data_IF_693413204501
#
_entry.id   IF_693413204501
#
_cell.length_a   1.000
_cell.length_b   1.000
_cell.length_c   1.000
_cell.angle_alpha   90.00
_cell.angle_beta   90.00
_cell.angle_gamma   90.00
#
_symmetry.space_group_name_H-M   'P 1'
#
loop_
_entity.id
_entity.type
_entity.pdbx_description
1 polymer ?
#
# COMPACT_ATOMS: atom_id res chain seq x y z
N UNK A 1 -50.50 45.19 -19.43
CA UNK A 1 -49.17 45.41 -19.58
C UNK A 1 -48.71 43.40 -19.46
N UNK A 2 -47.59 43.56 -20.11
CA UNK A 2 -47.56 42.57 -20.60
C UNK A 2 -45.78 42.29 -19.60
N UNK A 3 -46.46 40.41 -18.75
CA UNK A 3 -45.40 39.86 -18.21
C UNK A 3 -43.80 39.72 -18.96
N UNK A 4 -42.85 40.00 -18.16
CA UNK A 4 -41.88 39.46 -18.96
C UNK A 4 -41.33 38.58 -18.04
N UNK A 5 -41.11 37.08 -18.98
CA UNK A 5 -40.81 36.11 -18.20
C UNK A 5 -38.95 35.60 -17.61
N UNK A 6 -38.54 35.91 -16.67
CA UNK A 6 -37.50 35.67 -15.84
C UNK A 6 -37.39 34.01 -15.87
N UNK A 7 -36.56 34.02 -16.58
CA UNK A 7 -36.27 32.53 -17.19
C UNK A 7 -34.89 31.59 -15.81
N UNK A 8 -35.79 31.30 -14.61
CA UNK A 8 -34.38 29.95 -13.77
C UNK A 8 -33.58 28.86 -14.76
N UNK A 9 -32.96 28.83 -15.10
CA UNK A 9 -32.04 27.71 -15.63
C UNK A 9 -31.57 27.47 -14.02
N UNK A 10 -32.07 26.53 -13.77
CA UNK A 10 -31.93 25.56 -12.74
C UNK A 10 -30.78 24.04 -12.88
N UNK A 11 -30.01 24.46 -13.03
CA UNK A 11 -28.81 23.51 -12.90
C UNK A 11 -29.29 22.15 -12.49
N UNK A 12 -29.74 21.15 -12.99
CA UNK A 12 -30.13 19.92 -11.82
C UNK A 12 -28.20 19.40 -11.69
N UNK A 13 -27.89 19.30 -10.85
CA UNK A 13 -26.42 18.73 -10.52
C UNK A 13 -27.03 17.26 -10.18
N UNK A 14 -26.50 16.72 -10.98
CA UNK A 14 -26.76 14.93 -11.40
C UNK A 14 -25.76 14.78 -9.96
N UNK A 15 -26.24 14.49 -9.05
CA UNK A 15 -24.94 13.70 -8.08
C UNK A 15 -24.24 12.48 -8.31
N UNK A 16 -23.39 12.01 -8.56
CA UNK A 16 -22.38 11.25 -8.69
C UNK A 16 -22.60 10.37 -8.05
N UNK A 17 -23.51 9.39 -7.75
CA UNK A 17 -23.24 8.30 -7.00
C UNK A 17 -22.00 7.62 -7.27
N UNK A 18 -21.13 7.76 -6.17
CA UNK A 18 -20.03 7.36 -6.12
C UNK A 18 -20.26 5.71 -5.47
N UNK A 19 -20.25 4.73 -6.48
CA UNK A 19 -20.16 3.33 -5.94
C UNK A 19 -19.03 3.01 -5.08
N UNK A 20 -18.97 3.09 -3.68
CA UNK A 20 -17.94 2.87 -2.92
C UNK A 20 -17.66 1.27 -3.10
N UNK A 21 -17.20 0.95 -4.06
CA UNK A 21 -16.81 -0.46 -4.06
C UNK A 21 -16.28 -1.07 -2.43
N UNK A 22 -16.88 -2.12 -1.66
CA UNK A 22 -16.51 -2.03 -0.15
C UNK A 22 -15.15 -3.10 -0.92
N UNK A 23 -14.17 -2.76 -0.83
CA UNK A 23 -13.04 -3.63 -1.38
C UNK A 23 -13.10 -5.08 -1.14
N UNK A 24 -12.60 -5.99 -1.46
CA UNK A 24 -12.58 -7.32 -1.19
C UNK A 24 -11.32 -7.09 0.32
N UNK A 25 -12.40 -8.32 1.26
CA UNK A 25 -11.76 -8.16 2.27
C UNK A 25 -9.94 -9.09 2.29
N UNK A 26 -9.08 -8.09 1.69
CA UNK A 26 -7.90 -8.88 1.91
C UNK A 26 -7.34 -9.90 3.10
N UNK A 27 -7.08 -11.12 2.78
CA UNK A 27 -6.17 -11.75 4.10
C UNK A 27 -5.52 -10.51 4.62
N UNK A 28 -5.71 -10.68 6.19
CA UNK A 28 -4.87 -9.46 6.80
C UNK A 28 -3.51 -10.64 6.42
N UNK A 29 -2.19 -10.18 6.47
CA UNK A 29 -1.41 -11.03 5.48
C UNK A 29 -0.54 -11.10 6.84
N UNK A 30 0.75 -12.00 6.92
CA UNK A 30 1.53 -11.92 7.85
C UNK A 30 2.52 -10.40 7.71
N UNK A 31 2.71 -9.81 9.13
CA UNK A 31 3.65 -8.84 8.94
C UNK A 31 4.92 -8.79 10.11
N UNK A 32 5.93 -8.03 9.22
CA UNK A 32 7.37 -7.98 9.59
C UNK A 32 7.45 -6.30 9.81
N UNK A 33 7.73 -6.14 11.30
CA UNK A 33 7.85 -4.62 11.84
C UNK A 33 9.26 -4.01 12.31
N UNK A 34 9.58 -3.32 12.07
CA UNK A 34 11.06 -2.37 12.70
C UNK A 34 10.45 -1.22 13.04
N UNK A 35 10.47 -0.99 14.51
CA UNK A 35 9.99 0.03 14.90
C UNK A 35 8.53 0.09 14.69
N UNK A 36 7.60 1.15 14.79
CA UNK A 36 6.40 0.84 14.14
C UNK A 36 5.99 0.48 12.48
N UNK A 37 7.17 0.78 11.68
CA UNK A 37 7.28 0.58 10.34
C UNK A 37 7.05 -0.63 10.20
N UNK A 38 6.06 -1.47 9.11
CA UNK A 38 5.98 -2.53 8.86
C UNK A 38 6.12 -3.07 7.05
N UNK A 39 6.09 -4.28 6.93
CA UNK A 39 5.77 -4.92 5.59
C UNK A 39 4.91 -5.94 5.82
N UNK A 40 3.68 -5.95 5.04
CA UNK A 40 2.96 -7.05 5.02
C UNK A 40 2.81 -8.03 3.31
N UNK A 41 2.99 -8.86 3.42
CA UNK A 41 2.27 -9.78 2.21
C UNK A 41 0.63 -10.16 2.21
N UNK A 42 -0.07 -10.24 0.92
CA UNK A 42 -1.43 -10.18 0.94
C UNK A 42 -1.60 -11.02 -0.69
N UNK A 43 -2.93 -11.38 -0.37
CA UNK A 43 -2.60 -12.66 -1.48
C UNK A 43 -4.32 -11.82 -2.12
N UNK A 44 -5.04 -11.63 -3.19
CA UNK A 44 -6.27 -11.31 -3.87
C UNK A 44 -6.46 -11.73 -5.01
N UNK A 45 -7.55 -12.76 -4.96
CA UNK A 45 -8.17 -13.28 -6.21
C UNK A 45 -6.70 -14.26 -6.93
N UNK A 46 -6.02 -14.27 -6.26
CA UNK A 46 -4.72 -15.89 -6.80
C UNK A 46 -3.72 -14.91 -7.09
N UNK A 47 -3.61 -13.77 -6.95
CA UNK A 47 -2.60 -12.51 -6.95
C UNK A 47 -1.60 -12.15 -5.44
N UNK A 48 -0.40 -12.63 -5.34
CA UNK A 48 0.06 -12.02 -4.58
C UNK A 48 1.04 -11.19 -4.32
N UNK A 49 1.14 -10.59 -3.47
CA UNK A 49 2.20 -8.85 -3.09
C UNK A 49 2.74 -8.68 -1.94
N UNK A 50 3.47 -7.55 -1.57
CA UNK A 50 3.70 -7.50 -0.31
C UNK A 50 3.62 -5.94 -0.55
N UNK A 51 3.22 -4.99 0.77
CA UNK A 51 3.38 -3.58 1.37
C UNK A 51 4.16 -3.55 1.89
N UNK A 52 4.48 -2.37 1.89
CA UNK A 52 5.34 -1.16 2.90
C UNK A 52 5.04 -0.69 3.40
N UNK A 53 4.93 0.12 4.71
CA UNK A 53 4.45 1.38 5.58
C UNK A 53 5.02 1.76 5.99
N UNK A 54 5.48 2.96 6.59
CA UNK A 54 5.81 3.86 7.55
C UNK A 54 5.10 4.41 8.18
N UNK A 55 4.63 4.20 9.41
CA UNK A 55 4.13 4.96 10.40
C UNK A 55 4.60 5.86 11.31
N UNK A 56 6.25 6.44 10.77
CA UNK A 56 6.45 6.72 12.28
C UNK A 56 6.63 8.61 11.89
N UNK A 57 6.49 9.05 10.53
CA UNK A 57 6.86 10.16 9.88
C UNK A 57 7.62 11.00 10.52
N UNK A 58 9.31 10.50 10.33
CA UNK A 58 10.41 10.88 11.00
C UNK A 58 11.26 11.06 9.75
N UNK A 59 10.64 11.03 8.71
CA UNK A 59 11.70 11.38 7.15
C UNK A 59 12.22 9.97 7.01
N UNK A 60 12.92 9.16 7.34
CA UNK A 60 13.60 7.86 7.11
C UNK A 60 12.60 7.27 6.00
N UNK A 61 12.77 6.49 5.27
CA UNK A 61 12.42 5.82 4.20
C UNK A 61 11.94 4.27 5.22
N UNK A 62 11.00 4.15 4.15
CA UNK A 62 10.65 2.15 4.26
C UNK A 62 10.76 1.41 3.46
N UNK A 63 11.16 0.38 3.20
CA UNK A 63 10.82 -0.86 2.10
C UNK A 63 10.67 -1.88 2.68
N UNK A 64 9.80 -2.96 1.88
CA UNK A 64 9.96 -4.37 2.13
C UNK A 64 10.99 -4.74 1.08
N UNK A 65 11.64 -5.80 1.69
CA UNK A 65 12.78 -6.85 1.06
C UNK A 65 11.44 -8.15 1.54
N UNK A 66 11.70 -8.85 -0.02
CA UNK A 66 11.09 -9.75 -0.71
C UNK A 66 11.45 -10.80 -1.55
N UNK A 67 10.84 -11.93 -1.62
CA UNK A 67 11.18 -12.99 -2.59
C UNK A 67 10.13 -13.54 -2.74
N UNK A 68 9.75 -14.05 -4.08
CA UNK A 68 8.35 -14.76 -4.49
C UNK A 68 9.16 -16.13 -4.38
N UNK A 69 8.30 -17.17 -4.38
CA UNK A 69 8.84 -18.84 -5.02
C UNK A 69 10.02 -19.12 -6.37
N UNK A 70 9.32 -18.47 -7.17
CA UNK A 70 9.94 -18.14 -8.29
C UNK A 70 11.32 -17.30 -9.03
N UNK A 71 11.37 -16.47 -7.80
CA UNK A 71 12.66 -15.63 -8.03
C UNK A 71 13.47 -15.90 -7.19
N UNK A 72 14.70 -15.89 -7.71
CA UNK A 72 15.86 -16.29 -7.05
C UNK A 72 16.35 -14.89 -6.38
N UNK A 73 16.21 -13.74 -6.76
CA UNK A 73 16.66 -12.62 -6.73
C UNK A 73 15.80 -11.51 -5.13
N UNK A 74 16.31 -10.83 -4.14
CA UNK A 74 15.48 -10.54 -3.57
C UNK A 74 15.04 -9.29 -4.19
N UNK A 75 14.31 -8.51 -4.40
CA UNK A 75 13.23 -7.43 -4.58
C UNK A 75 12.57 -6.58 -3.06
N UNK A 76 12.52 -5.23 -3.99
CA UNK A 76 12.45 -4.62 -3.31
C UNK A 76 10.73 -3.67 -3.74
N UNK A 77 10.00 -3.26 -2.27
CA UNK A 77 8.98 -2.35 -2.49
C UNK A 77 8.74 -0.97 -1.47
N UNK A 78 9.33 0.12 -2.19
CA UNK A 78 9.98 1.14 -1.14
C UNK A 78 8.68 2.36 -1.03
N UNK A 79 8.16 2.11 0.08
CA UNK A 79 7.86 3.69 0.60
C UNK A 79 8.63 4.72 1.28
N UNK A 80 9.31 5.02 0.24
CA UNK A 80 10.34 6.93 0.33
C UNK A 80 10.41 7.75 0.69
N UNK A 81 8.78 8.11 0.99
CA UNK A 81 8.69 9.45 1.16
C UNK A 81 8.94 10.15 3.07
N UNK A 82 8.70 8.93 3.70
CA UNK A 82 9.28 9.03 4.91
C UNK A 82 8.30 10.02 5.85
N UNK A 83 7.14 9.58 5.46
CA UNK A 83 5.48 10.07 6.19
C UNK A 83 4.76 9.09 6.46
N UNK A 84 4.29 9.11 7.34
CA UNK A 84 2.59 8.22 7.49
C UNK A 84 1.40 8.70 6.88
N UNK A 85 1.60 7.94 5.66
CA UNK A 85 0.47 8.38 4.92
C UNK A 85 -0.02 7.31 4.47
N UNK A 86 0.42 6.61 2.78
CA UNK A 86 0.08 5.50 1.82
C UNK A 86 1.57 4.59 2.07
N UNK A 87 1.03 3.88 2.09
CA UNK A 87 1.81 2.55 2.07
C UNK A 87 1.67 2.39 0.80
N UNK A 88 3.39 1.97 0.17
CA UNK A 88 3.50 1.45 -1.48
C UNK A 88 3.68 -0.06 -1.14
N UNK A 89 2.73 -0.42 -2.29
CA UNK A 89 2.63 -1.82 -2.40
C UNK A 89 3.01 -2.48 -4.00
N UNK A 90 3.92 -3.92 -3.74
CA UNK A 90 4.55 -4.37 -5.14
C UNK A 90 2.92 -4.26 -6.12
N UNK A 91 3.90 -4.82 -7.37
CA UNK A 91 2.74 -5.65 -8.29
C UNK A 91 2.01 -6.60 -8.15
N UNK A 92 1.02 -6.85 -9.03
CA UNK A 92 0.12 -8.48 -8.49
C UNK A 92 1.11 -9.33 -9.49
N UNK A 93 1.58 -10.09 -8.48
CA UNK A 93 2.34 -11.61 -8.67
C UNK A 93 1.63 -13.03 -8.81
N UNK A 94 1.36 -13.75 -10.13
CA UNK A 94 1.39 -15.32 -9.86
C UNK A 94 1.75 -15.79 -8.69
N UNK A 95 2.94 -15.57 -8.68
CA UNK A 95 3.75 -16.61 -8.00
C UNK A 95 3.83 -16.13 -6.48
N UNK A 96 3.92 -16.97 -5.13
CA UNK A 96 3.77 -16.96 -4.07
C UNK A 96 4.59 -15.82 -3.45
N UNK A 97 4.36 -15.20 -2.22
CA UNK A 97 6.07 -14.53 -1.61
C UNK A 97 6.09 -15.86 -0.67
N UNK A 98 8.25 -16.18 -1.15
CA UNK A 98 8.28 -17.20 -0.15
C UNK A 98 8.71 -16.33 1.08
N UNK A 99 9.02 -15.07 0.98
CA UNK A 99 9.32 -14.34 2.55
C UNK A 99 9.32 -12.97 1.96
N UNK A 100 9.37 -12.18 3.46
CA UNK A 100 9.53 -10.92 3.06
C UNK A 100 10.06 -10.16 4.77
N UNK A 101 10.01 -8.77 4.76
CA UNK A 101 10.88 -7.95 6.00
C UNK A 101 10.54 -6.47 5.75
N UNK A 102 10.42 -5.81 6.95
CA UNK A 102 10.40 -4.59 7.11
C UNK A 102 11.79 -3.89 6.82
N UNK A 103 12.08 -2.95 6.16
CA UNK A 103 13.75 -2.09 6.55
C UNK A 103 13.55 -1.05 6.42
N UNK A 104 14.10 -0.02 7.43
CA UNK A 104 13.69 1.39 7.88
C UNK A 104 15.15 1.50 7.45
N UNK A 105 15.17 2.73 6.56
CA UNK A 105 16.63 3.17 6.07
C UNK A 105 17.38 4.52 6.26
N UNK A 106 17.97 4.36 6.91
CA UNK A 106 19.08 5.24 7.98
C UNK A 106 20.09 5.90 6.92
N UNK A 107 20.40 7.32 6.89
CA UNK A 107 21.33 7.81 5.92
C UNK A 107 22.47 7.72 6.47
N UNK A 108 22.64 7.46 7.61
CA UNK A 108 23.83 7.96 8.34
C UNK A 108 24.39 6.26 9.24
N UNK A 109 23.34 5.80 9.53
CA UNK A 109 23.78 4.37 10.26
C UNK A 109 23.53 3.39 9.47
N UNK A 110 23.71 2.07 10.13
CA UNK A 110 22.94 0.95 9.21
C UNK A 110 21.60 1.05 9.15
N UNK A 111 20.70 0.30 8.29
CA UNK A 111 19.40 0.55 8.28
C UNK A 111 19.11 -0.61 9.00
N UNK A 112 17.58 -0.49 9.57
CA UNK A 112 16.94 -1.22 10.77
C UNK A 112 16.01 -2.18 9.98
N UNK A 113 16.62 -3.42 10.59
CA UNK A 113 16.16 -4.96 10.00
C UNK A 113 14.92 -5.11 10.61
N UNK A 114 13.33 -5.42 10.12
CA UNK A 114 12.49 -6.57 10.75
C UNK A 114 13.11 -8.12 10.35
N UNK A 115 12.45 -8.81 11.12
CA UNK A 115 12.70 -10.28 11.18
C UNK A 115 12.21 -10.86 10.09
N UNK A 116 12.95 -11.50 8.87
CA UNK A 116 12.09 -12.44 8.00
C UNK A 116 10.73 -12.96 8.14
N UNK A 117 9.59 -13.17 7.65
CA UNK A 117 8.35 -13.45 7.85
C UNK A 117 8.26 -14.71 6.56
N UNK A 118 7.81 -15.50 6.82
CA UNK A 118 7.58 -16.82 6.06
C UNK A 118 5.94 -17.04 5.39
N UNK A 119 5.36 -16.46 4.94
CA UNK A 119 4.10 -16.40 4.43
C UNK A 119 3.66 -18.35 3.88
N UNK A 120 2.84 -18.84 4.49
CA UNK A 120 2.31 -20.34 4.27
C UNK A 120 1.52 -20.49 3.16
#
# INVERSE_FOLDING_TARGET
MKLLKFGLASAAVAGILVASCSGATASIGLRSYTGDNYSVDWKISGDYGVTACDEESDAHGVHADYLTTSSGSTQQVRDGNGANNACEASGDYSSHVYKHRAVEEWPVTTDQFGPWKYPS
#
